data_IF_907876995749
#
_entry.id   IF_907876995749
#
_cell.length_a   1.000
_cell.length_b   1.000
_cell.length_c   1.000
_cell.angle_alpha   90.00
_cell.angle_beta   90.00
_cell.angle_gamma   90.00
#
_symmetry.space_group_name_H-M   'P 1'
#
loop_
_entity.id
_entity.type
_entity.pdbx_description
1 polymer ?
#
# COMPACT_ATOMS: atom_id res chain seq x y z
N UNK A 1 -14.05 9.29 -45.19
CA UNK A 1 -15.44 10.16 -45.66
C UNK A 1 -16.62 10.01 -45.06
N UNK A 2 -17.37 9.09 -45.18
CA UNK A 2 -18.64 8.60 -44.72
C UNK A 2 -18.74 8.16 -43.22
N UNK A 3 -18.01 8.00 -42.84
CA UNK A 3 -17.78 7.94 -41.37
C UNK A 3 -17.68 9.44 -40.77
N UNK A 4 -17.22 10.18 -40.92
CA UNK A 4 -17.07 11.74 -40.59
C UNK A 4 -18.57 12.56 -40.64
N UNK A 5 -19.25 12.31 -42.17
CA UNK A 5 -20.54 12.75 -41.94
C UNK A 5 -21.93 11.76 -41.01
N UNK A 6 -21.63 10.57 -40.71
CA UNK A 6 -22.43 9.82 -39.90
C UNK A 6 -22.35 10.13 -38.29
N UNK A 7 -21.31 10.67 -37.80
CA UNK A 7 -20.74 11.23 -36.76
C UNK A 7 -21.30 12.75 -36.54
N UNK A 8 -20.96 13.42 -37.52
CA UNK A 8 -22.03 14.94 -37.47
C UNK A 8 -23.29 14.89 -37.34
N UNK A 9 -23.97 13.76 -38.16
CA UNK A 9 -25.30 13.66 -38.02
C UNK A 9 -25.67 13.25 -37.24
N UNK A 10 -25.23 12.19 -36.10
CA UNK A 10 -25.84 11.61 -34.81
C UNK A 10 -25.76 12.86 -33.83
N UNK A 11 -24.47 14.27 -34.03
CA UNK A 11 -24.37 14.67 -33.15
C UNK A 11 -25.41 16.17 -33.62
N UNK A 12 -25.54 16.30 -34.52
CA UNK A 12 -26.60 17.59 -34.88
C UNK A 12 -28.21 16.93 -34.54
N UNK A 13 -28.39 15.38 -34.59
CA UNK A 13 -29.72 14.99 -34.04
C UNK A 13 -29.59 15.18 -32.52
N UNK A 14 -28.75 14.50 -32.02
CA UNK A 14 -28.60 14.79 -29.95
C UNK A 14 -28.79 16.77 -29.83
N UNK A 15 -28.20 17.17 -30.19
CA UNK A 15 -28.17 18.93 -30.30
C UNK A 15 -29.82 19.16 -30.55
N UNK A 16 -30.48 18.46 -31.70
CA UNK A 16 -31.65 19.22 -32.23
C UNK A 16 -32.58 18.65 -30.89
N UNK A 17 -32.31 17.38 -30.64
CA UNK A 17 -33.46 16.71 -29.30
C UNK A 17 -33.41 17.24 -28.40
N UNK A 18 -32.02 17.85 -27.87
CA UNK A 18 -32.00 18.53 -26.51
C UNK A 18 -32.67 20.00 -26.64
N UNK A 19 -32.03 20.32 -27.63
CA UNK A 19 -33.04 21.43 -27.88
C UNK A 19 -34.63 21.97 -28.10
N UNK A 20 -34.97 21.11 -27.99
CA UNK A 20 -36.20 20.62 -28.39
C UNK A 20 -37.03 20.10 -27.31
N UNK A 21 -36.27 19.61 -26.33
CA UNK A 21 -36.70 18.93 -24.99
C UNK A 21 -36.67 20.12 -24.06
N UNK A 22 -35.49 20.89 -23.89
CA UNK A 22 -35.20 22.34 -23.28
C UNK A 22 -36.60 23.55 -23.66
N UNK A 23 -36.76 23.19 -24.92
CA UNK A 23 -37.96 24.19 -25.44
C UNK A 23 -39.53 23.71 -24.88
N UNK A 24 -39.82 22.84 -24.97
CA UNK A 24 -41.29 21.14 -24.16
C UNK A 24 -40.51 21.90 -22.49
N UNK A 25 -40.18 22.00 -21.88
CA UNK A 25 -39.44 21.92 -20.24
C UNK A 25 -39.73 23.41 -20.48
N UNK A 26 -39.09 24.39 -21.14
CA UNK A 26 -39.41 25.70 -21.13
C UNK A 26 -41.23 26.20 -20.95
N UNK A 27 -41.58 25.52 -22.26
CA UNK A 27 -42.86 26.11 -22.27
C UNK A 27 -44.01 25.53 -21.29
N UNK A 28 -43.86 24.56 -20.77
CA UNK A 28 -44.08 24.08 -19.64
C UNK A 28 -43.86 24.67 -18.13
N UNK A 29 -42.99 25.27 -18.27
CA UNK A 29 -42.34 25.86 -17.09
C UNK A 29 -43.20 27.04 -17.18
N UNK A 30 -43.29 27.66 -18.25
CA UNK A 30 -44.33 29.45 -18.19
C UNK A 30 -45.07 28.75 -17.97
N UNK A 31 -46.28 27.22 -18.60
CA UNK A 31 -47.86 27.90 -18.38
C UNK A 31 -48.13 26.94 -16.71
N UNK A 32 -46.78 26.10 -16.05
CA UNK A 32 -47.39 25.29 -14.79
C UNK A 32 -45.73 25.55 -14.07
N UNK A 33 -45.36 26.52 -13.34
CA UNK A 33 -44.23 26.85 -12.84
C UNK A 33 -44.43 25.82 -11.44
N UNK A 34 -45.39 24.99 -11.29
CA UNK A 34 -45.68 24.52 -9.66
C UNK A 34 -45.44 23.31 -10.61
N UNK A 35 -45.23 22.95 -11.48
CA UNK A 35 -44.77 21.27 -12.25
C UNK A 35 -43.54 21.13 -12.46
N UNK A 36 -42.76 22.03 -12.74
CA UNK A 36 -41.23 22.29 -13.05
C UNK A 36 -40.44 23.20 -12.25
N UNK A 37 -40.50 23.21 -10.82
CA UNK A 37 -39.30 24.42 -10.29
C UNK A 37 -38.08 24.10 -11.30
N UNK A 38 -37.90 24.92 -11.84
CA UNK A 38 -36.54 24.35 -12.76
C UNK A 38 -35.28 24.28 -11.99
N UNK A 39 -35.46 23.39 -11.50
CA UNK A 39 -34.19 21.88 -10.83
C UNK A 39 -33.32 21.67 -11.41
N UNK A 40 -31.97 21.96 -11.27
CA UNK A 40 -30.70 21.30 -12.40
C UNK A 40 -31.51 19.67 -12.48
N UNK A 41 -32.00 19.35 -11.50
CA UNK A 41 -32.22 17.51 -12.76
C UNK A 41 -33.01 17.42 -13.91
N UNK A 42 -33.93 18.64 -14.11
CA UNK A 42 -35.11 18.89 -15.73
C UNK A 42 -33.89 18.96 -16.82
N UNK A 43 -32.96 20.49 -16.07
CA UNK A 43 -32.36 20.23 -17.19
C UNK A 43 -30.95 19.56 -17.60
N UNK A 44 -30.19 18.60 -16.72
CA UNK A 44 -30.01 17.03 -16.62
C UNK A 44 -30.57 16.31 -17.38
N UNK A 45 -31.73 16.26 -17.03
CA UNK A 45 -32.50 15.07 -17.91
C UNK A 45 -32.47 15.82 -19.60
N UNK A 46 -32.37 16.81 -19.86
CA UNK A 46 -32.78 17.31 -21.25
C UNK A 46 -31.08 16.74 -22.16
N UNK A 47 -30.16 16.38 -21.28
CA UNK A 47 -29.09 16.61 -21.66
C UNK A 47 -28.80 14.96 -22.53
N UNK A 48 -29.79 13.92 -21.95
CA UNK A 48 -29.93 12.55 -21.58
C UNK A 48 -30.09 12.48 -23.67
N UNK A 49 -30.53 12.54 -24.52
CA UNK A 49 -31.02 12.88 -25.43
C UNK A 49 -29.51 13.15 -26.73
N UNK A 50 -28.33 14.31 -26.26
CA UNK A 50 -27.22 14.34 -26.39
C UNK A 50 -26.31 13.50 -26.05
N UNK A 51 -26.37 12.64 -25.41
CA UNK A 51 -25.43 11.68 -24.53
C UNK A 51 -25.37 10.42 -25.41
N UNK A 52 -26.60 10.26 -25.57
CA UNK A 52 -27.19 8.89 -25.91
C UNK A 52 -26.42 8.90 -27.43
N UNK A 53 -26.94 9.97 -28.25
CA UNK A 53 -26.17 10.30 -29.83
C UNK A 53 -24.74 10.76 -29.62
N UNK A 54 -24.23 10.55 -28.57
CA UNK A 54 -22.79 10.49 -28.59
C UNK A 54 -22.17 9.54 -28.60
N UNK A 55 -23.01 8.49 -27.61
CA UNK A 55 -22.68 7.42 -27.37
C UNK A 55 -23.08 6.57 -29.22
N UNK A 56 -23.98 6.56 -29.54
CA UNK A 56 -24.21 5.69 -30.85
C UNK A 56 -23.44 6.22 -32.03
N UNK A 57 -23.27 7.66 -31.73
CA UNK A 57 -21.89 8.24 -32.85
C UNK A 57 -20.73 7.55 -33.22
N UNK A 58 -20.66 7.38 -31.90
CA UNK A 58 -18.82 6.93 -31.13
C UNK A 58 -18.18 7.97 -31.16
N UNK A 59 -18.72 8.87 -30.61
CA UNK A 59 -17.87 10.07 -30.12
C UNK A 59 -17.40 9.90 -28.70
N UNK A 60 -18.38 9.14 -28.01
CA UNK A 60 -18.59 8.41 -26.69
C UNK A 60 -17.70 7.02 -27.01
N UNK A 61 -17.26 6.46 -27.35
CA UNK A 61 -16.54 5.03 -27.12
C UNK A 61 -16.50 3.90 -26.17
N UNK A 62 -16.61 4.71 -24.84
CA UNK A 62 -16.21 4.10 -23.70
C UNK A 62 -17.19 5.19 -22.62
N UNK A 63 -18.05 4.79 -21.93
CA UNK A 63 -17.89 5.45 -20.33
C UNK A 63 -17.17 5.19 -19.69
N UNK A 64 -15.68 5.88 -19.46
CA UNK A 64 -15.07 5.60 -18.25
C UNK A 64 -15.56 5.68 -17.55
N UNK A 65 -15.58 4.17 -16.85
CA UNK A 65 -16.33 3.88 -15.75
C UNK A 65 -15.33 4.09 -14.36
N UNK A 66 -14.83 5.30 -13.86
CA UNK A 66 -13.83 5.98 -12.98
C UNK A 66 -14.23 5.01 -11.43
N UNK A 67 -15.74 5.12 -11.79
CA UNK A 67 -16.02 4.53 -10.05
C UNK A 67 -16.32 2.82 -10.51
N UNK A 68 -16.14 2.48 -11.18
CA UNK A 68 -16.67 0.87 -11.29
C UNK A 68 -14.96 0.43 -10.74
N UNK A 69 -14.34 0.77 -11.95
CA UNK A 69 -13.12 0.32 -11.83
C UNK A 69 -12.36 0.07 -10.27
N UNK A 70 -11.99 1.33 -9.91
CA UNK A 70 -11.56 2.02 -8.80
C UNK A 70 -12.50 0.42 -7.18
N UNK A 71 -13.70 0.64 -7.55
CA UNK A 71 -14.35 -0.14 -6.33
C UNK A 71 -13.89 -1.52 -7.31
N UNK A 72 -13.90 -2.20 -7.87
CA UNK A 72 -13.52 -3.77 -8.05
C UNK A 72 -11.74 -3.50 -7.67
N UNK A 73 -11.12 -3.03 -7.87
CA UNK A 73 -9.93 -2.96 -7.63
C UNK A 73 -9.53 -2.92 -5.65
N UNK A 74 -10.41 -2.18 -4.86
CA UNK A 74 -10.81 -1.77 -3.65
C UNK A 74 -11.34 -2.94 -2.99
N UNK A 75 -12.12 -3.52 -3.76
CA UNK A 75 -12.88 -5.05 -3.21
C UNK A 75 -12.12 -5.86 -4.14
N UNK A 76 -10.94 -6.11 -4.56
CA UNK A 76 -9.92 -7.43 -4.97
C UNK A 76 -9.32 -7.62 -3.47
N UNK A 77 -8.64 -8.91 -3.39
CA UNK A 77 -8.14 -9.29 -2.38
C UNK A 77 -6.87 -8.83 -2.72
N UNK A 78 -5.93 -8.17 -1.46
CA UNK A 78 -4.79 -8.08 -1.53
C UNK A 78 -3.42 -8.92 -2.45
N UNK A 79 -3.66 -10.26 -2.05
CA UNK A 79 -3.13 -10.99 -2.60
C UNK A 79 -2.99 -10.67 -4.19
N UNK A 80 -3.87 -10.66 -4.95
CA UNK A 80 -4.07 -10.79 -6.38
C UNK A 80 -3.37 -9.36 -7.09
N UNK A 81 -3.17 -8.03 -5.91
CA UNK A 81 -3.05 -7.01 -6.09
C UNK A 81 -1.59 -6.86 -5.73
N UNK A 82 -0.81 -7.91 -4.62
CA UNK A 82 0.74 -8.14 -4.59
C UNK A 82 1.77 -7.65 -6.04
N UNK A 83 0.96 -7.95 -7.00
CA UNK A 83 1.86 -8.49 -8.19
C UNK A 83 1.70 -6.86 -8.65
N UNK A 84 0.65 -5.92 -8.87
CA UNK A 84 1.00 -4.50 -9.39
C UNK A 84 1.32 -3.85 -8.27
N UNK A 85 2.13 -3.72 -6.80
CA UNK A 85 2.01 -3.26 -5.87
C UNK A 85 4.05 -3.52 -6.35
N UNK A 86 4.22 -4.71 -6.72
CA UNK A 86 5.97 -5.36 -7.36
C UNK A 86 5.90 -4.57 -8.41
N UNK A 87 5.44 -4.27 -9.34
CA UNK A 87 5.79 -3.60 -10.57
C UNK A 87 5.63 -1.84 -10.28
N UNK A 88 5.08 -1.32 -9.05
CA UNK A 88 5.16 0.29 -8.84
C UNK A 88 6.22 0.35 -8.30
N UNK A 89 6.96 -0.43 -7.86
CA UNK A 89 8.80 -0.32 -7.35
C UNK A 89 9.80 -1.01 -7.84
N UNK A 90 10.63 -0.36 -8.72
CA UNK A 90 12.21 -0.82 -9.00
C UNK A 90 12.73 -0.94 -7.13
N UNK A 91 12.25 -0.39 -6.27
CA UNK A 91 13.18 -0.30 -4.95
C UNK A 91 12.54 -0.38 -3.73
N UNK A 92 10.88 -1.24 -3.48
CA UNK A 92 10.40 -0.99 -2.33
C UNK A 92 9.46 -2.19 -1.92
N UNK A 93 9.40 -2.92 -2.67
CA UNK A 93 8.41 -3.66 -2.05
C UNK A 93 9.38 -5.36 -1.66
N UNK A 94 9.33 -5.27 -0.51
CA UNK A 94 9.62 -5.96 -0.24
C UNK A 94 9.21 -7.79 -0.03
N UNK A 95 9.19 -7.90 -1.64
CA UNK A 95 8.84 -9.27 -2.10
C UNK A 95 9.65 -10.18 -1.53
N UNK A 96 9.28 -11.31 -0.32
CA UNK A 96 10.18 -12.25 0.49
C UNK A 96 10.48 -13.04 -0.53
N UNK A 97 10.96 -12.69 -1.98
CA UNK A 97 11.76 -13.63 -2.69
C UNK A 97 13.47 -13.47 -2.35
N UNK A 98 13.80 -14.95 -1.58
CA UNK A 98 14.99 -14.83 -0.97
C UNK A 98 16.39 -13.98 -1.66
N UNK A 99 16.06 -13.35 -2.64
CA UNK A 99 17.17 -11.97 -2.91
C UNK A 99 16.89 -10.80 -1.97
N UNK A 100 15.63 -10.38 -1.38
CA UNK A 100 15.77 -9.31 -0.74
C UNK A 100 15.77 -9.43 0.48
N UNK A 101 15.78 -10.75 1.42
CA UNK A 101 15.17 -11.09 2.60
C UNK A 101 16.22 -12.19 3.32
N UNK A 102 16.83 -12.27 4.27
CA UNK A 102 17.68 -13.13 4.72
C UNK A 102 17.63 -13.50 6.01
N UNK A 103 17.71 -14.41 6.16
CA UNK A 103 17.75 -15.48 8.00
C UNK A 103 19.19 -15.03 8.24
N UNK A 104 19.47 -14.53 9.54
CA UNK A 104 20.38 -14.22 10.19
C UNK A 104 21.17 -15.24 10.27
N UNK A 105 22.41 -15.27 10.22
CA UNK A 105 23.14 -16.74 9.90
C UNK A 105 24.61 -16.77 10.91
N UNK A 106 25.68 -17.12 10.48
CA UNK A 106 26.98 -17.17 10.84
C UNK A 106 27.61 -15.73 10.61
N UNK A 107 28.64 -15.54 11.58
CA UNK A 107 29.31 -14.20 10.73
C UNK A 107 29.93 -14.85 9.32
N UNK A 108 30.48 -16.00 9.38
CA UNK A 108 30.94 -16.40 7.74
C UNK A 108 30.08 -16.58 6.82
N UNK A 109 28.80 -16.57 6.97
CA UNK A 109 27.54 -16.25 6.64
C UNK A 109 27.68 -14.55 5.55
N UNK A 110 27.69 -13.93 6.47
CA UNK A 110 28.06 -12.52 6.33
C UNK A 110 28.81 -12.24 5.58
N UNK A 111 30.26 -12.80 5.60
CA UNK A 111 31.49 -12.68 4.77
C UNK A 111 31.32 -13.31 3.88
N UNK A 112 30.72 -14.49 3.32
CA UNK A 112 30.61 -14.94 1.82
C UNK A 112 29.98 -14.33 1.00
N UNK A 113 28.46 -13.65 1.61
CA UNK A 113 27.66 -12.66 0.85
C UNK A 113 28.39 -11.70 0.26
N UNK A 114 28.13 -12.07 -1.23
CA UNK A 114 28.92 -11.09 -2.38
C UNK A 114 27.92 -9.67 -1.96
N UNK A 115 28.83 -9.19 -2.50
CA UNK A 115 28.22 -7.51 -2.31
C UNK A 115 26.97 -6.85 -3.14
N UNK A 116 27.20 -7.93 -4.06
CA UNK A 116 25.75 -7.05 -5.04
C UNK A 116 24.43 -7.69 -3.87
N UNK A 117 24.63 -9.37 -3.27
CA UNK A 117 23.26 -9.64 -2.20
C UNK A 117 23.19 -8.52 -1.36
N UNK A 118 24.20 -8.18 -0.61
CA UNK A 118 24.72 -7.38 0.79
C UNK A 118 23.51 -6.22 0.53
N UNK A 119 23.70 -5.51 -0.90
CA UNK A 119 23.26 -4.14 -1.15
C UNK A 119 21.78 -4.84 -1.50
N UNK A 120 21.46 -5.63 -1.93
CA UNK A 120 19.80 -6.13 -2.38
C UNK A 120 19.25 -6.44 -0.79
N UNK A 121 19.73 -6.58 0.38
CA UNK A 121 19.15 -7.11 1.72
C UNK A 121 18.53 -6.05 2.18
N UNK A 122 17.45 -5.88 2.15
CA UNK A 122 16.75 -4.86 3.00
C UNK A 122 15.97 -5.92 4.36
N UNK A 123 15.63 -6.82 4.53
CA UNK A 123 15.18 -7.57 5.90
C UNK A 123 15.68 -8.35 5.97
N UNK A 124 15.80 -8.63 7.59
CA UNK A 124 16.97 -9.44 8.15
C UNK A 124 16.07 -10.17 8.91
N UNK A 125 16.11 -11.64 8.93
CA UNK A 125 14.97 -12.38 9.83
C UNK A 125 15.55 -13.51 10.63
N UNK A 126 14.73 -12.81 12.25
CA UNK A 126 15.35 -13.71 13.58
C UNK A 126 14.18 -14.42 13.92
N UNK A 127 14.49 -15.82 14.46
CA UNK A 127 13.62 -16.70 14.89
C UNK A 127 13.72 -16.65 16.65
N UNK A 128 12.22 -16.34 17.28
CA UNK A 128 12.03 -16.29 18.74
C UNK A 128 12.57 -17.91 18.72
N UNK A 129 13.56 -17.74 20.12
CA UNK A 129 13.91 -19.23 20.34
C UNK A 129 15.50 -19.07 20.26
N UNK A 130 15.75 -18.35 19.68
CA UNK A 130 17.11 -18.67 19.25
C UNK A 130 18.37 -17.85 19.82
N UNK A 131 19.19 -18.02 20.91
CA UNK A 131 20.42 -17.11 20.98
C UNK A 131 21.21 -16.07 19.67
N UNK A 132 21.12 -15.21 20.11
CA UNK A 132 21.65 -14.35 19.13
C UNK A 132 23.27 -13.24 19.81
N UNK A 133 24.58 -13.78 19.19
CA UNK A 133 25.28 -12.74 19.80
C UNK A 133 24.86 -11.37 19.39
N UNK A 134 24.96 -10.36 20.48
CA UNK A 134 24.99 -8.94 19.59
C UNK A 134 25.82 -8.23 18.81
N UNK A 135 27.12 -8.80 19.43
CA UNK A 135 28.46 -8.05 18.12
C UNK A 135 28.01 -8.45 16.50
N UNK A 136 27.20 -9.72 16.55
CA UNK A 136 27.11 -10.51 15.06
C UNK A 136 26.02 -9.58 14.98
N UNK A 137 24.87 -9.31 15.42
CA UNK A 137 23.66 -8.81 15.22
C UNK A 137 24.30 -7.21 14.63
N UNK A 138 25.03 -6.87 15.51
CA UNK A 138 25.81 -5.70 14.87
C UNK A 138 26.20 -4.92 13.78
N UNK A 139 27.31 -6.17 13.53
CA UNK A 139 28.01 -6.63 12.22
C UNK A 139 26.87 -6.94 11.27
N UNK A 140 25.70 -7.06 11.33
CA UNK A 140 24.96 -7.66 10.12
C UNK A 140 24.20 -6.36 9.87
N UNK A 141 24.26 -5.46 11.14
CA UNK A 141 23.43 -4.36 10.58
C UNK A 141 24.12 -3.01 9.81
N UNK A 142 25.79 -3.31 10.17
CA UNK A 142 26.26 -2.41 9.85
C UNK A 142 26.83 -3.16 8.12
N UNK A 143 26.94 -4.31 7.99
CA UNK A 143 27.39 -4.87 6.86
C UNK A 143 26.13 -4.83 5.44
N UNK A 144 24.75 -4.55 5.79
CA UNK A 144 23.84 -4.40 5.05
C UNK A 144 23.18 -3.01 4.96
N UNK A 145 23.80 -2.03 3.92
CA UNK A 145 23.55 -0.75 3.56
C UNK A 145 22.21 -0.45 3.61
N UNK A 146 21.63 -1.20 2.89
CA UNK A 146 19.78 -1.00 2.45
C UNK A 146 18.82 -2.01 3.43
N UNK A 147 19.46 -2.14 4.81
CA UNK A 147 18.53 -2.62 5.48
C UNK A 147 17.63 -1.77 6.17
N UNK A 148 16.37 -2.23 5.59
CA UNK A 148 15.33 -1.12 6.76
C UNK A 148 14.56 -2.05 7.54
N UNK A 149 14.26 -3.54 7.49
CA UNK A 149 13.17 -4.60 8.68
C UNK A 149 14.00 -5.36 8.95
N UNK A 150 13.74 -5.80 10.10
CA UNK A 150 13.71 -6.59 10.95
C UNK A 150 12.16 -7.42 11.06
N UNK A 151 12.25 -8.86 10.41
CA UNK A 151 11.37 -9.34 10.63
C UNK A 151 11.53 -10.42 12.02
N UNK A 152 10.53 -11.09 12.56
CA UNK A 152 10.29 -11.73 13.63
C UNK A 152 9.49 -13.22 13.32
N UNK A 153 10.28 -14.19 13.36
CA UNK A 153 9.01 -15.50 13.42
C UNK A 153 9.57 -16.26 14.37
N UNK A 154 8.46 -16.88 14.70
CA UNK A 154 8.59 -18.50 15.28
C UNK A 154 8.96 -19.56 14.99
N UNK A 155 9.41 -20.45 15.63
CA UNK A 155 9.65 -21.89 15.34
C UNK A 155 9.40 -22.35 14.25
N UNK A 156 7.92 -22.22 13.42
CA UNK A 156 7.00 -22.39 12.49
C UNK A 156 7.67 -21.92 11.15
N UNK A 157 8.36 -20.83 11.02
CA UNK A 157 8.44 -19.83 10.34
C UNK A 157 7.36 -18.93 10.14
N UNK A 158 5.88 -19.04 11.61
CA UNK A 158 5.06 -17.53 11.00
C UNK A 158 5.66 -16.70 11.97
N UNK A 159 5.18 -15.36 10.87
CA UNK A 159 5.34 -14.06 11.43
C UNK A 159 4.76 -13.48 12.29
N UNK A 160 5.85 -13.09 13.26
CA UNK A 160 5.16 -12.82 14.52
C UNK A 160 5.44 -10.97 14.62
N UNK A 161 6.29 -10.50 14.42
CA UNK A 161 6.75 -9.04 14.46
C UNK A 161 7.42 -8.57 12.78
N UNK A 162 7.16 -7.01 12.50
CA UNK A 162 8.28 -7.04 12.02
C UNK A 162 8.43 -5.30 12.06
N UNK A 163 9.87 -5.09 12.66
CA UNK A 163 10.25 -4.14 13.02
C UNK A 163 11.36 -3.61 12.36
N UNK A 164 10.87 -2.07 12.28
CA UNK A 164 12.07 -1.23 11.64
C UNK A 164 12.99 -0.76 12.28
N UNK A 165 14.35 -1.05 11.59
CA UNK A 165 15.56 -0.52 12.00
C UNK A 165 15.75 0.51 12.76
N UNK A 166 14.96 1.90 12.06
CA UNK A 166 14.73 2.77 13.04
C UNK A 166 14.03 2.96 14.25
N UNK A 167 13.43 1.90 14.36
CA UNK A 167 13.17 1.85 15.63
C UNK A 167 13.75 1.55 16.54
N UNK A 168 15.02 0.72 16.01
CA UNK A 168 16.01 0.22 17.30
C UNK A 168 16.91 1.20 17.87
N UNK A 169 17.03 2.04 16.64
CA UNK A 169 18.42 2.96 17.06
C UNK A 169 18.08 4.68 16.87
N UNK A 170 16.52 4.84 16.99
CA UNK A 170 16.09 6.43 16.93
C UNK A 170 15.28 6.50 17.69
N UNK A 171 14.79 5.23 19.01
CA UNK A 171 13.62 5.36 19.56
C UNK A 171 13.95 6.34 20.56
N UNK A 172 12.86 7.56 21.00
CA UNK A 172 13.24 8.76 21.32
C UNK A 172 13.49 9.52 22.59
N UNK A 173 13.38 7.87 23.59
CA UNK A 173 13.01 8.04 25.11
C UNK A 173 14.67 8.54 25.70
N UNK A 174 15.61 8.11 24.93
CA UNK A 174 17.11 7.75 25.11
C UNK A 174 17.95 8.56 24.61
N UNK A 175 17.63 9.75 23.29
CA UNK A 175 18.57 10.44 22.41
C UNK A 175 19.34 10.70 23.84
N UNK A 176 19.43 11.26 24.63
CA UNK A 176 20.25 12.07 25.92
C UNK A 176 21.40 11.48 25.95
N UNK A 177 21.71 10.42 26.13
CA UNK A 177 22.42 9.15 26.60
C UNK A 177 23.68 9.24 24.95
N UNK A 178 23.16 9.58 23.74
CA UNK A 178 23.95 9.42 23.18
C UNK A 178 25.19 10.31 22.74
N UNK A 179 25.13 11.10 23.24
CA UNK A 179 25.94 12.29 23.99
C UNK A 179 27.57 11.36 24.93
N UNK A 180 27.07 10.55 25.31
CA UNK A 180 27.93 10.26 26.82
C UNK A 180 28.66 8.63 26.40
N UNK A 181 28.30 8.38 24.96
CA UNK A 181 29.60 6.89 24.38
C UNK A 181 29.65 6.84 23.51
N UNK A 182 31.21 6.24 23.18
CA UNK A 182 31.03 6.02 21.50
C UNK A 182 30.23 5.17 21.14
N UNK A 183 30.32 5.51 19.55
CA UNK A 183 29.49 5.65 18.58
C UNK A 183 29.17 3.87 18.63
N UNK A 184 29.81 3.02 18.61
CA UNK A 184 30.22 1.98 18.26
C UNK A 184 29.41 1.01 19.90
N UNK A 185 29.75 1.88 20.93
CA UNK A 185 28.66 0.85 22.04
C UNK A 185 27.52 1.33 22.21
N UNK A 186 27.05 2.48 21.58
CA UNK A 186 25.65 2.84 21.90
C UNK A 186 24.89 1.99 20.67
N UNK A 187 25.22 1.60 19.98
CA UNK A 187 24.89 1.00 18.53
C UNK A 187 24.65 -0.39 19.78
N UNK A 188 25.71 -0.92 19.87
CA UNK A 188 26.10 -2.34 20.74
C UNK A 188 24.81 -2.62 21.93
N UNK A 189 24.46 -2.01 22.87
CA UNK A 189 23.56 -1.41 23.41
C UNK A 189 22.37 -1.77 23.17
N UNK A 190 22.17 -0.81 22.06
CA UNK A 190 20.86 -0.43 20.83
C UNK A 190 19.83 -2.09 20.72
N UNK A 191 21.17 -3.24 20.13
CA UNK A 191 21.32 -4.43 20.03
C UNK A 191 20.85 -5.36 20.89
N UNK A 192 21.49 -5.10 21.72
CA UNK A 192 21.54 -5.93 23.16
C UNK A 192 19.98 -5.31 23.67
N UNK A 193 19.32 -4.18 23.77
CA UNK A 193 17.76 -3.91 23.95
C UNK A 193 17.01 -4.70 23.21
N UNK A 194 17.36 -4.38 22.08
CA UNK A 194 16.48 -5.41 20.84
C UNK A 194 16.45 -6.35 20.96
N UNK A 195 18.01 -7.33 21.54
CA UNK A 195 17.87 -9.16 21.85
C UNK A 195 17.11 -9.33 23.00
N UNK A 196 17.18 -8.62 24.11
CA UNK A 196 16.74 -9.16 25.21
C UNK A 196 15.02 -8.67 24.94
N UNK A 197 14.33 -7.57 24.48
CA UNK A 197 13.01 -7.83 24.14
C UNK A 197 12.49 -9.07 23.15
N UNK A 198 13.39 -9.26 22.09
CA UNK A 198 13.49 -10.61 21.59
C UNK A 198 13.13 -12.19 22.85
N UNK A 199 14.18 -11.98 23.59
CA UNK A 199 14.20 -13.26 24.32
C UNK A 199 13.30 -13.26 25.30
N UNK A 200 12.55 -12.04 26.02
CA UNK A 200 11.83 -11.98 26.35
C UNK A 200 10.21 -12.14 25.87
N UNK A 201 9.94 -12.71 24.81
CA UNK A 201 8.74 -12.51 23.77
C UNK A 201 8.75 -14.40 24.14
N UNK A 202 9.88 -15.35 24.24
CA UNK A 202 9.30 -16.63 24.41
C UNK A 202 8.71 -17.13 25.62
N UNK A 203 8.89 -16.18 26.84
CA UNK A 203 8.50 -16.55 28.58
C UNK A 203 6.81 -16.35 28.24
N UNK A 204 5.95 -15.80 27.54
CA UNK A 204 5.12 -15.05 27.71
C UNK A 204 4.06 -14.66 26.59
N UNK A 205 2.77 -14.28 27.06
CA UNK A 205 2.05 -13.20 26.15
C UNK A 205 2.68 -11.84 25.86
N UNK A 206 4.01 -11.59 26.01
CA UNK A 206 5.07 -10.60 26.07
C UNK A 206 4.62 -9.74 24.00
N UNK A 207 3.69 -10.23 23.52
CA UNK A 207 3.66 -9.57 21.93
C UNK A 207 3.55 -7.98 22.27
N UNK A 208 2.45 -7.77 23.31
CA UNK A 208 1.78 -6.22 23.43
C UNK A 208 2.87 -5.21 24.39
N UNK A 209 3.83 -5.82 25.03
CA UNK A 209 4.80 -5.22 25.43
C UNK A 209 5.79 -4.89 24.91
N UNK A 210 6.21 -5.89 23.28
CA UNK A 210 7.17 -5.54 22.58
C UNK A 210 6.33 -4.65 21.41
N UNK A 211 5.23 -4.49 21.21
CA UNK A 211 4.77 -3.81 19.92
C UNK A 211 4.57 -1.98 20.92
N UNK A 212 4.56 -2.41 22.22
CA UNK A 212 4.40 -1.42 22.75
C UNK A 212 5.86 -0.28 23.04
N UNK A 213 6.73 -1.20 22.82
CA UNK A 213 8.38 -1.14 23.06
C UNK A 213 8.99 -0.89 21.50
N UNK A 214 7.62 -0.64 20.24
CA UNK A 214 8.73 -0.64 18.99
C UNK A 214 7.15 -0.21 18.72
N UNK A 215 6.28 1.10 18.57
CA UNK A 215 5.09 1.51 17.84
C UNK A 215 5.16 0.83 16.75
N UNK A 216 6.25 1.27 16.14
CA UNK A 216 6.13 0.63 14.37
C UNK A 216 6.07 -0.46 14.18
N UNK A 217 5.43 -1.18 15.02
CA UNK A 217 5.55 -2.94 14.37
C UNK A 217 4.44 -2.74 13.84
N UNK A 218 4.81 -3.34 12.14
CA UNK A 218 3.89 -3.31 11.35
C UNK A 218 2.80 -4.06 11.09
N UNK A 219 1.29 -2.92 11.17
CA UNK A 219 0.30 -3.98 10.91
C UNK A 219 -0.48 -5.03 10.15
N UNK A 220 -0.50 -6.13 10.44
CA UNK A 220 -0.59 -7.72 10.01
C UNK A 220 -1.99 -7.43 9.66
N UNK A 221 -2.13 -8.17 7.93
CA UNK A 221 -3.22 -8.38 7.59
C UNK A 221 -3.27 -9.55 6.75
N UNK A 222 -3.98 -10.22 6.70
CA UNK A 222 -4.48 -11.52 5.70
C UNK A 222 -4.39 -10.83 4.54
N UNK A 223 -3.68 -11.92 3.93
CA UNK A 223 -3.48 -11.57 1.89
C UNK A 223 -5.17 -12.11 1.22
N UNK A 224 -6.40 -12.39 1.95
CA UNK A 224 -7.27 -12.76 1.36
C UNK A 224 -8.21 -11.32 1.81
N UNK A 225 -7.84 -10.44 2.95
CA UNK A 225 -8.70 -9.33 2.73
C UNK A 225 -8.34 -8.24 2.50
N UNK A 226 -9.39 -7.38 1.88
CA UNK A 226 -9.60 -6.30 0.52
C UNK A 226 -8.71 -5.13 0.71
N UNK A 227 -8.42 -4.63 -0.38
CA UNK A 227 -7.51 -3.41 -0.23
C UNK A 227 -8.29 -2.17 0.33
N UNK A 228 -9.79 -1.92 -0.02
CA UNK A 228 -10.23 -1.05 1.02
C UNK A 228 -10.10 -1.29 2.65
N UNK A 229 -10.04 -2.85 3.50
CA UNK A 229 -10.00 -2.81 4.62
C UNK A 229 -8.74 -2.84 4.97
N UNK A 230 -7.47 -2.87 3.65
CA UNK A 230 -6.57 -2.37 4.50
C UNK A 230 -6.17 -0.87 4.63
N UNK A 231 -6.42 -0.07 3.59
CA UNK A 231 -6.87 1.12 3.33
C UNK A 231 -7.40 2.22 4.70
N UNK A 232 -8.36 1.52 5.46
CA UNK A 232 -8.94 2.20 6.56
C UNK A 232 -8.32 1.51 7.24
N UNK A 233 -7.86 0.11 7.67
CA UNK A 233 -6.93 -0.35 9.07
C UNK A 233 -5.76 0.69 9.08
N UNK A 234 -5.26 0.64 7.90
CA UNK A 234 -3.56 1.93 7.80
C UNK A 234 -3.80 3.44 8.16
N UNK A 235 -5.45 3.46 8.21
CA UNK A 235 -5.94 5.16 8.48
C UNK A 235 -5.89 4.99 9.87
N UNK A 236 -6.82 4.12 10.67
CA UNK A 236 -7.51 3.59 11.85
C UNK A 236 -6.34 3.72 12.81
N UNK A 237 -5.40 2.78 12.33
CA UNK A 237 -3.90 2.38 13.21
C UNK A 237 -2.79 3.66 13.17
N UNK A 238 -3.34 4.44 12.01
CA UNK A 238 -2.21 4.98 12.01
C UNK A 238 -0.56 4.24 11.12
N UNK A 239 -0.91 3.52 10.61
CA UNK A 239 0.39 2.69 10.43
C UNK A 239 1.52 3.14 9.38
N UNK A 240 2.22 3.13 9.86
CA UNK A 240 3.28 3.48 8.60
C UNK A 240 3.77 2.20 7.87
N UNK A 241 3.94 1.17 8.42
CA UNK A 241 3.90 0.09 7.77
C UNK A 241 2.76 -1.50 7.94
N UNK A 242 2.52 -1.77 6.76
CA UNK A 242 1.82 -3.15 6.70
C UNK A 242 2.41 -4.39 6.13
N UNK A 243 2.04 -5.62 7.86
CA UNK A 243 2.69 -6.74 6.60
C UNK A 243 1.70 -7.37 6.60
N UNK A 244 2.01 -8.21 5.05
CA UNK A 244 0.91 -9.06 4.60
C UNK A 244 1.10 -10.76 4.76
N UNK A 245 0.15 -11.30 5.22
CA UNK A 245 0.93 -12.79 5.76
C UNK A 245 -0.38 -13.84 5.22
N UNK A 246 0.05 -14.83 5.19
CA UNK A 246 -0.78 -16.17 4.14
C UNK A 246 -1.75 -16.68 4.50
N UNK A 247 -2.83 -17.51 4.52
CA UNK A 247 -2.82 -18.42 5.33
C UNK A 247 -2.25 -19.22 6.42
N UNK A 248 -1.19 -19.28 6.21
CA UNK A 248 -0.22 -19.42 7.29
C UNK A 248 0.40 -19.21 7.86
N UNK A 249 0.03 -18.13 8.27
CA UNK A 249 0.21 -16.70 9.02
C UNK A 249 2.12 -16.49 8.66
N UNK A 250 2.87 -16.55 7.26
CA UNK A 250 4.04 -16.27 6.91
C UNK A 250 3.78 -15.26 5.79
N UNK A 251 4.93 -14.23 6.41
CA UNK A 251 4.65 -12.81 5.86
C UNK A 251 5.21 -13.35 4.44
N UNK A 252 4.49 -12.33 3.21
CA UNK A 252 4.58 -12.53 1.93
C UNK A 252 4.83 -11.26 1.54
N UNK A 253 4.68 -9.68 2.29
CA UNK A 253 4.94 -9.02 1.67
C UNK A 253 4.83 -7.34 2.99
N UNK A 254 6.07 -7.11 2.82
CA UNK A 254 5.57 -5.65 3.39
C UNK A 254 5.76 -4.53 2.85
N UNK A 255 4.11 -3.74 3.17
CA UNK A 255 4.00 -2.80 2.39
C UNK A 255 3.98 -1.41 3.42
N UNK A 256 4.74 -0.17 2.94
CA UNK A 256 4.59 1.37 3.48
C UNK A 256 3.38 1.86 3.20
N UNK A 257 3.14 3.03 3.83
CA UNK A 257 2.00 4.08 3.73
C UNK A 257 2.01 4.57 2.07
N UNK A 258 3.62 5.19 2.36
CA UNK A 258 3.82 5.87 1.06
C UNK A 258 3.72 5.32 -0.51
N UNK A 259 4.31 3.36 -0.28
CA UNK A 259 3.65 2.68 -1.36
C UNK A 259 2.37 2.14 -1.51
N UNK A 260 1.52 2.44 -0.38
CA UNK A 260 -0.02 2.08 -0.77
C UNK A 260 -0.47 3.40 -0.96
N UNK A 261 -0.03 4.54 -1.06
CA UNK A 261 -0.46 6.12 -2.05
C UNK A 261 0.11 5.92 -2.87
N UNK A 262 1.10 5.51 -3.12
CA UNK A 262 1.64 5.85 -5.04
C UNK A 262 1.24 4.80 -5.74
N UNK A 263 0.67 3.45 -5.43
CA UNK A 263 -0.33 2.51 -5.70
C UNK A 263 -1.93 3.17 -6.08
N UNK A 264 -1.77 4.17 -5.36
CA UNK A 264 -3.61 4.35 -5.47
C UNK A 264 -3.03 5.81 -6.34
N UNK A 265 -2.16 6.36 -6.31
CA UNK A 265 -2.02 7.74 -7.13
C UNK A 265 -2.37 7.06 -8.59
N UNK A 266 -1.33 5.81 -8.67
CA UNK A 266 -1.08 5.62 -10.07
C UNK A 266 -2.58 4.79 -10.80
N UNK A 267 -2.88 3.82 -9.98
CA UNK A 267 -4.85 3.89 -10.27
C UNK A 267 -4.81 5.07 -10.73
N UNK A 268 -5.42 5.76 -9.61
CA UNK A 268 -5.61 7.26 -10.30
C UNK A 268 -4.97 7.40 -11.87
N UNK A 269 -4.26 7.32 -12.18
CA UNK A 269 -3.41 8.08 -13.03
C UNK A 269 -3.24 7.46 -14.85
N UNK A 270 -3.24 6.20 -14.11
CA UNK A 270 -3.14 5.11 -15.34
C UNK A 270 -4.56 4.90 -16.24
N UNK A 271 -5.70 5.55 -15.22
CA UNK A 271 -7.27 5.67 -15.62
C UNK A 271 -7.55 6.89 -16.37
N UNK A 272 -6.50 7.89 -16.06
CA UNK A 272 -6.62 9.59 -16.67
C UNK A 272 -6.03 9.34 -18.43
N UNK A 273 -5.33 8.54 -18.48
CA UNK A 273 -4.18 8.17 -19.60
C UNK A 273 -5.00 7.43 -20.72
N UNK A 274 -5.98 6.71 -20.68
CA UNK A 274 -6.60 5.31 -21.63
C UNK A 274 -7.98 5.71 -21.95
#
# INVERSE_FOLDING_TARGET
MQEQYRQAFYLFLGLLLTFFLLLVLGAINVNYPGFTSLEAHWVALSLLPLLAFLWFGGYITRFNAFGVEIQNVLKSPIGDSLEIFRKIEVSGILSMKDEFATRKGSGSKLENMSLLRRQKVRMLKFEIGHHYNTKLVLDYFKALPNLKYVEVVDRRNRLVSVVTLNSIFLNSVDDRDRLLWEEDEFLLRRVEDFLTSLHNMIEGPYILEFEEKYPDVALRLDSSATVNFMLESVRLYNASVVAIENEQARCLAVITQEQLIKYLSNIVVRNNVS
#
